data_IF_965883006469
#
_entry.id   IF_965883006469
#
_cell.length_a   1.000
_cell.length_b   1.000
_cell.length_c   1.000
_cell.angle_alpha   90.00
_cell.angle_beta   90.00
_cell.angle_gamma   90.00
#
_symmetry.space_group_name_H-M   'P 1'
#
loop_
_entity.id
_entity.type
_entity.pdbx_description
1 polymer ?
#
# COMPACT_ATOMS: atom_id res chain seq x y z
N UNK A 1 7.11 2.50 -20.94
CA UNK A 1 5.59 3.01 -20.99
C UNK A 1 4.76 2.09 -19.96
N UNK A 2 4.00 2.49 -18.58
CA UNK A 2 3.86 1.72 -18.18
C UNK A 2 2.10 1.61 -18.47
N UNK A 3 1.53 2.44 -19.76
CA UNK A 3 0.42 2.44 -19.73
C UNK A 3 -0.17 1.61 -21.20
N UNK A 4 0.91 1.49 -22.06
CA UNK A 4 0.67 0.57 -23.19
C UNK A 4 0.42 -0.50 -23.14
N UNK A 5 -0.57 -0.97 -23.27
CA UNK A 5 -1.43 -2.92 -23.47
C UNK A 5 -0.34 -3.60 -24.60
N UNK A 6 0.33 -4.72 -23.67
CA UNK A 6 0.92 -5.52 -24.41
C UNK A 6 -0.02 -6.22 -24.85
N UNK A 7 -0.25 -6.33 -26.42
CA UNK A 7 -0.63 -7.17 -27.15
C UNK A 7 -0.63 -8.58 -26.89
N UNK A 8 0.88 -8.72 -26.49
CA UNK A 8 1.28 -10.62 -26.54
C UNK A 8 1.83 -10.95 -25.25
N UNK A 9 1.44 -11.80 -24.63
CA UNK A 9 1.89 -12.36 -23.37
C UNK A 9 3.30 -12.73 -23.34
N UNK A 10 3.53 -13.51 -24.73
CA UNK A 10 4.94 -13.61 -24.37
C UNK A 10 6.24 -12.92 -24.85
N UNK A 11 5.49 -11.58 -25.58
CA UNK A 11 6.30 -10.70 -25.36
C UNK A 11 6.60 -10.01 -24.36
N UNK A 12 5.29 -9.90 -23.72
CA UNK A 12 6.04 -9.74 -21.88
C UNK A 12 7.54 -10.22 -21.04
N UNK A 13 6.93 -11.57 -21.58
CA UNK A 13 7.89 -12.55 -20.95
C UNK A 13 9.40 -12.27 -21.57
N UNK A 14 9.39 -12.18 -22.74
CA UNK A 14 10.06 -12.46 -23.45
C UNK A 14 11.83 -10.64 -23.16
N UNK A 15 10.96 -9.25 -22.89
CA UNK A 15 11.25 -8.85 -22.24
C UNK A 15 12.36 -8.83 -20.73
N UNK A 16 13.22 -7.97 -20.73
CA UNK A 16 14.28 -8.21 -19.68
C UNK A 16 13.95 -7.11 -18.59
N UNK A 17 13.44 -6.41 -19.12
CA UNK A 17 13.02 -5.01 -18.31
C UNK A 17 11.44 -4.67 -18.72
N UNK A 18 10.76 -4.69 -17.04
CA UNK A 18 9.77 -4.27 -16.81
C UNK A 18 9.03 -2.90 -16.58
N UNK A 19 7.88 -2.25 -16.72
CA UNK A 19 7.39 -1.31 -16.59
C UNK A 19 7.01 -1.53 -14.70
N UNK A 20 6.95 -0.59 -14.25
CA UNK A 20 6.69 -0.64 -12.63
C UNK A 20 5.07 -1.16 -12.41
N UNK A 21 4.36 -0.71 -13.38
CA UNK A 21 3.01 -1.42 -13.91
C UNK A 21 2.78 -3.27 -13.95
N UNK A 22 3.96 -3.19 -14.56
CA UNK A 22 3.99 -4.89 -15.42
C UNK A 22 4.74 -5.84 -13.69
N UNK A 23 5.22 -4.87 -13.00
CA UNK A 23 6.22 -5.61 -12.03
C UNK A 23 5.38 -6.04 -10.91
N UNK A 24 4.49 -4.49 -10.30
CA UNK A 24 3.20 -5.12 -9.16
C UNK A 24 2.48 -5.75 -9.82
N UNK A 25 2.21 -5.60 -11.27
CA UNK A 25 1.20 -6.72 -11.38
C UNK A 25 1.23 -8.74 -11.63
N UNK A 26 2.55 -8.46 -11.20
CA UNK A 26 3.44 -9.73 -11.09
C UNK A 26 3.50 -9.89 -10.04
N UNK A 27 3.72 -9.50 -8.60
CA UNK A 27 3.82 -9.33 -7.58
C UNK A 27 2.64 -9.71 -6.59
N UNK A 28 1.34 -9.55 -7.28
CA UNK A 28 0.19 -9.90 -7.16
C UNK A 28 -0.11 -10.94 -7.33
N UNK A 29 0.01 -11.75 -8.73
CA UNK A 29 -0.05 -12.22 -9.82
C UNK A 29 0.76 -13.50 -10.24
N UNK A 30 1.96 -13.93 -9.62
CA UNK A 30 3.47 -14.38 -10.18
C UNK A 30 3.39 -15.77 -10.87
N UNK A 31 2.32 -16.15 -11.63
CA UNK A 31 2.24 -16.17 -12.84
C UNK A 31 1.72 -15.97 -14.37
N UNK A 32 2.29 -16.05 -15.31
CA UNK A 32 1.77 -15.98 -16.72
C UNK A 32 0.32 -15.69 -16.57
N UNK A 33 -0.01 -16.72 -16.54
CA UNK A 33 -1.93 -17.08 -17.03
C UNK A 33 -2.45 -15.85 -16.02
N UNK A 34 -1.86 -15.75 -14.57
CA UNK A 34 -2.62 -14.66 -14.07
C UNK A 34 -2.40 -13.30 -14.28
N UNK A 35 -0.99 -12.47 -14.27
CA UNK A 35 -0.82 -11.55 -14.72
C UNK A 35 -0.70 -11.27 -16.01
N UNK A 36 -0.92 -12.29 -17.25
CA UNK A 36 -1.30 -11.62 -18.62
C UNK A 36 -2.57 -10.92 -19.00
N UNK A 37 -3.66 -11.38 -18.45
CA UNK A 37 -5.14 -10.84 -18.81
C UNK A 37 -4.89 -9.27 -18.34
N UNK A 38 -4.03 -9.02 -17.09
CA UNK A 38 -3.89 -7.85 -16.62
C UNK A 38 -3.13 -6.27 -17.30
N UNK A 39 -2.12 -6.93 -17.57
CA UNK A 39 -1.14 -6.78 -18.73
C UNK A 39 -1.72 -6.40 -20.14
N UNK A 40 -2.77 -7.36 -20.47
CA UNK A 40 -3.74 -6.12 -21.53
C UNK A 40 -4.76 -5.64 -22.05
N UNK A 41 -5.08 -5.19 -20.33
CA UNK A 41 -5.76 -4.08 -19.89
C UNK A 41 -4.57 -2.25 -19.87
N UNK A 42 -5.00 -1.27 -19.82
CA UNK A 42 -4.65 -0.29 -19.59
C UNK A 42 -4.33 -0.35 -18.07
N UNK A 43 -2.73 -0.45 -17.81
CA UNK A 43 -2.24 -1.05 -16.32
C UNK A 43 -2.93 0.45 -15.04
N UNK A 44 -3.06 1.94 -16.16
CA UNK A 44 -3.44 2.95 -15.25
C UNK A 44 -4.72 3.07 -14.80
N UNK A 45 -5.67 2.03 -15.51
CA UNK A 45 -6.95 2.10 -15.06
C UNK A 45 -6.84 1.09 -13.68
N UNK A 46 -5.94 0.31 -13.65
CA UNK A 46 -6.33 -0.95 -12.53
C UNK A 46 -5.01 0.10 -11.90
N UNK A 47 -4.43 1.27 -11.70
CA UNK A 47 -3.71 1.75 -10.74
C UNK A 47 -4.32 2.68 -9.71
N UNK A 48 -4.70 3.74 -10.94
CA UNK A 48 -5.72 5.09 -10.23
C UNK A 48 -7.19 5.01 -10.23
N UNK A 49 -7.87 3.60 -10.31
CA UNK A 49 -9.01 3.88 -10.31
C UNK A 49 -9.55 3.49 -8.22
N UNK A 50 -9.67 4.56 -7.75
CA UNK A 50 -10.16 4.87 -6.41
C UNK A 50 -11.45 4.07 -5.91
N UNK A 51 -12.38 3.93 -7.22
CA UNK A 51 -13.80 2.75 -6.94
C UNK A 51 -13.12 1.66 -6.65
N UNK A 52 -12.45 0.80 -7.36
CA UNK A 52 -11.80 -0.97 -7.56
C UNK A 52 -10.98 -1.36 -5.66
N UNK A 53 -11.63 -2.02 -4.94
CA UNK A 53 -10.42 -2.18 -3.60
C UNK A 53 -10.16 -3.28 -4.19
N UNK A 54 -9.37 -3.50 -5.79
CA UNK A 54 -8.22 -4.03 -5.96
C UNK A 54 -6.79 -2.96 -6.46
N UNK A 55 -6.85 -1.92 -5.79
CA UNK A 55 -6.04 -0.90 -5.04
C UNK A 55 -4.90 -0.82 -4.37
N UNK A 56 -5.64 -1.57 -3.08
CA UNK A 56 -4.74 -1.61 -2.05
C UNK A 56 -3.76 -3.33 -2.33
N UNK A 57 -3.89 -3.54 -3.23
CA UNK A 57 -2.89 -4.96 -3.19
C UNK A 57 -1.70 -4.56 -4.37
N UNK A 58 -2.43 -3.83 -5.10
CA UNK A 58 -1.17 -3.03 -5.85
C UNK A 58 -0.36 -1.52 -5.49
N UNK A 59 -0.85 -1.29 -4.63
CA UNK A 59 -0.21 -0.30 -3.70
C UNK A 59 0.71 -1.10 -2.48
N UNK A 60 0.10 -2.20 -2.12
CA UNK A 60 1.34 -2.72 -1.42
C UNK A 60 2.20 -3.68 -2.24
N UNK A 61 1.75 -3.63 -3.13
CA UNK A 61 3.23 -4.83 -4.15
C UNK A 61 3.86 -3.22 -4.64
N UNK A 62 3.50 -2.22 -4.77
CA UNK A 62 4.56 -0.75 -5.33
C UNK A 62 5.17 -0.77 -3.98
N UNK A 63 4.92 -1.02 -2.72
CA UNK A 63 5.50 -0.44 -1.36
C UNK A 63 6.63 -1.59 -1.68
N UNK A 64 6.14 -2.44 -1.94
CA UNK A 64 7.53 -3.95 -1.53
C UNK A 64 8.74 -3.99 -2.49
N UNK A 65 8.18 -4.12 -3.99
CA UNK A 65 8.99 -2.94 -5.46
C UNK A 65 10.06 -1.98 -4.64
N UNK A 66 9.49 -0.94 -4.45
CA UNK A 66 10.15 -0.29 -3.62
C UNK A 66 11.68 -0.44 -2.77
N UNK A 67 10.91 -1.06 -1.78
CA UNK A 67 11.71 -1.98 -0.57
C UNK A 67 12.52 -2.19 -1.63
N UNK A 68 12.39 -2.81 -2.47
CA UNK A 68 13.40 -4.16 -2.94
C UNK A 68 14.97 -3.24 -3.62
N UNK A 69 14.00 -2.04 -4.40
CA UNK A 69 14.91 -1.10 -5.23
C UNK A 69 15.73 -0.65 -4.31
N UNK A 70 15.47 0.10 -3.00
CA UNK A 70 15.91 0.71 -2.04
C UNK A 70 17.32 -0.01 -1.47
N UNK A 71 16.66 -1.68 -1.04
CA UNK A 71 18.05 -2.53 -0.89
C UNK A 71 18.74 -3.37 -1.72
N UNK A 72 18.77 -2.64 -3.01
CA UNK A 72 19.25 -3.11 -4.24
C UNK A 72 19.03 -4.79 -4.87
N UNK A 73 17.63 -5.42 -3.76
CA UNK A 73 17.16 -6.59 -4.43
C UNK A 73 16.65 -6.91 -5.72
N UNK A 74 16.26 -5.86 -6.62
CA UNK A 74 15.58 -5.46 -7.76
C UNK A 74 16.55 -4.54 -8.78
N UNK A 75 17.22 -4.46 -9.78
CA UNK A 75 17.31 -3.63 -11.13
C UNK A 75 16.96 -2.78 -11.14
N UNK A 76 17.07 -1.36 -11.63
CA UNK A 76 16.37 -0.45 -12.57
C UNK A 76 17.15 0.60 -12.60
N UNK A 77 16.55 0.95 -14.43
CA UNK A 77 16.76 2.17 -15.06
C UNK A 77 15.67 2.93 -15.34
N UNK A 78 16.21 4.14 -16.06
CA UNK A 78 15.85 5.48 -16.12
C UNK A 78 16.19 6.18 -17.39
N UNK A 79 15.44 6.93 -18.06
CA UNK A 79 15.76 8.05 -18.77
C UNK A 79 16.25 9.00 -18.07
N UNK A 80 17.51 9.47 -18.36
CA UNK A 80 18.04 10.85 -17.46
C UNK A 80 18.62 11.53 -18.59
N UNK A 81 18.23 12.69 -19.39
CA UNK A 81 19.01 13.38 -19.83
C UNK A 81 18.89 12.78 -21.71
N UNK A 82 17.78 12.23 -21.49
CA UNK A 82 17.46 11.00 -22.91
C UNK A 82 18.43 10.09 -22.86
N UNK A 83 18.97 9.71 -22.09
CA UNK A 83 20.05 8.70 -22.02
C UNK A 83 19.72 7.66 -21.06
N UNK A 84 19.42 6.24 -21.69
CA UNK A 84 18.93 5.37 -20.40
C UNK A 84 19.95 4.89 -19.50
N UNK A 85 20.02 5.05 -18.19
CA UNK A 85 20.98 5.17 -17.26
C UNK A 85 20.58 4.37 -15.75
N UNK A 86 21.48 3.46 -15.25
CA UNK A 86 21.13 3.01 -14.14
C UNK A 86 20.87 3.53 -12.99
N UNK A 87 19.53 3.40 -12.32
CA UNK A 87 18.92 3.91 -10.78
C UNK A 87 20.24 3.52 -9.73
N UNK A 88 20.75 3.96 -9.40
CA UNK A 88 21.58 2.99 -7.70
C UNK A 88 20.54 3.16 -6.61
N UNK A 89 20.96 1.85 -5.65
CA UNK A 89 19.65 1.81 -4.93
C UNK A 89 19.59 2.89 -3.55
N UNK A 90 21.00 3.38 -3.05
CA UNK A 90 20.76 4.64 -2.49
C UNK A 90 20.13 5.87 -3.25
N UNK A 91 19.80 5.95 -4.28
CA UNK A 91 19.00 7.28 -4.67
C UNK A 91 17.23 6.89 -4.88
N UNK A 92 16.95 6.01 -4.72
CA UNK A 92 15.81 5.10 -4.55
C UNK A 92 15.18 5.55 -2.73
N UNK A 93 15.97 6.13 -1.94
CA UNK A 93 15.18 6.15 -0.83
C UNK A 93 15.41 7.46 -0.77
N UNK A 94 15.63 8.83 -1.96
CA UNK A 94 15.33 10.06 -2.17
C UNK A 94 14.46 10.41 -3.03
N UNK A 95 13.72 9.07 -3.56
CA UNK A 95 12.88 9.49 -5.47
C UNK A 95 11.85 9.41 -4.76
N UNK A 96 11.24 10.54 -5.12
CA UNK A 96 9.52 10.64 -5.38
C UNK A 96 9.19 10.08 -6.54
N UNK A 97 8.58 9.24 -6.71
CA UNK A 97 7.77 9.04 -7.65
C UNK A 97 6.08 9.30 -7.91
N UNK A 98 6.33 10.35 -9.32
CA UNK A 98 5.08 10.76 -9.66
C UNK A 98 4.42 10.31 -10.49
N UNK A 99 3.46 10.64 -11.67
CA UNK A 99 2.54 10.18 -12.90
C UNK A 99 2.46 11.38 -13.48
N UNK A 100 2.99 11.06 -14.82
CA UNK A 100 2.72 11.84 -15.59
C UNK A 100 1.59 11.40 -16.89
N UNK A 101 0.28 11.91 -17.17
CA UNK A 101 -0.46 11.24 -18.06
C UNK A 101 -0.15 12.19 -19.26
N UNK A 102 0.32 11.41 -20.47
CA UNK A 102 1.07 11.46 -21.63
C UNK A 102 0.05 11.68 -22.76
N UNK A 103 -1.20 11.12 -22.41
CA UNK A 103 -2.45 11.24 -23.22
C UNK A 103 -2.01 9.63 -24.33
N UNK A 104 -1.79 9.98 -25.55
CA UNK A 104 -1.97 8.61 -26.22
C UNK A 104 -0.41 7.52 -26.31
N UNK A 105 0.40 8.44 -25.48
CA UNK A 105 1.56 7.77 -24.80
C UNK A 105 1.26 7.11 -23.48
N UNK A 106 0.15 7.31 -22.82
CA UNK A 106 0.02 6.24 -21.41
C UNK A 106 0.93 7.15 -20.33
N UNK A 107 0.75 6.76 -19.20
CA UNK A 107 1.43 6.97 -17.66
C UNK A 107 2.85 6.55 -18.23
N UNK A 108 3.80 7.94 -17.68
CA UNK A 108 5.07 7.26 -17.84
C UNK A 108 5.00 7.78 -16.26
N UNK A 109 5.55 6.87 -15.40
CA UNK A 109 6.75 6.93 -14.29
C UNK A 109 7.85 7.94 -14.45
N UNK A 110 7.61 9.42 -13.26
CA UNK A 110 9.00 10.31 -13.49
C UNK A 110 9.41 10.13 -11.92
N UNK A 111 10.44 9.82 -11.53
CA UNK A 111 11.36 9.84 -10.56
C UNK A 111 12.00 10.96 -10.72
N UNK A 112 12.15 11.71 -9.02
CA UNK A 112 12.71 13.00 -8.82
C UNK A 112 13.12 12.75 -7.62
N UNK A 113 14.80 12.96 -8.13
CA UNK A 113 15.38 12.68 -6.56
C UNK A 113 15.59 14.40 -5.97
N UNK A 114 16.29 13.97 -4.60
CA UNK A 114 16.83 15.09 -3.89
C UNK A 114 17.70 16.48 -4.56
N UNK A 115 18.16 15.49 -4.92
CA UNK A 115 19.54 16.44 -6.36
C UNK A 115 19.09 16.87 -7.39
N UNK A 116 17.97 17.02 -7.68
CA UNK A 116 17.52 17.10 -8.80
C UNK A 116 17.33 16.72 -10.08
N UNK A 117 17.42 15.31 -10.20
CA UNK A 117 17.97 14.36 -11.09
C UNK A 117 16.64 13.99 -11.94
N UNK A 118 16.03 13.77 -13.01
CA UNK A 118 14.69 13.53 -13.49
C UNK A 118 14.98 11.98 -14.29
N UNK A 119 14.06 11.06 -13.52
CA UNK A 119 13.95 9.99 -14.34
C UNK A 119 13.29 9.57 -15.21
N UNK A 120 12.59 9.34 -15.86
CA UNK A 120 11.36 8.87 -16.91
C UNK A 120 11.59 7.52 -17.85
N UNK A 121 10.24 7.21 -18.01
CA UNK A 121 10.18 5.39 -18.48
C UNK A 121 11.37 4.71 -17.68
N UNK A 122 11.00 4.56 -16.59
CA UNK A 122 11.48 3.84 -15.36
C UNK A 122 11.04 2.62 -16.09
N UNK A 123 12.30 1.24 -15.54
CA UNK A 123 11.88 0.08 -16.18
C UNK A 123 12.98 -0.74 -14.93
N UNK A 124 12.01 -1.55 -14.36
CA UNK A 124 13.00 -2.90 -13.59
C UNK A 124 13.07 -4.27 -13.95
N UNK A 125 14.62 -4.80 -13.30
CA UNK A 125 14.60 -5.94 -14.11
C UNK A 125 13.82 -7.30 -14.10
N UNK A 126 13.05 -7.95 -14.89
CA UNK A 126 12.43 -8.91 -15.05
C UNK A 126 12.67 -9.97 -14.30
N UNK A 127 14.30 -10.19 -14.62
CA UNK A 127 14.13 -11.93 -13.65
C UNK A 127 14.77 -11.09 -11.95
N UNK A 128 14.94 -10.04 -11.75
CA UNK A 128 15.40 -9.99 -10.51
C UNK A 128 13.82 -10.04 -9.61
N UNK A 129 12.77 -9.55 -9.69
CA UNK A 129 11.04 -9.36 -9.92
C UNK A 129 11.03 -11.21 -9.85
N UNK A 130 10.81 -11.94 -10.93
CA UNK A 130 10.32 -12.99 -10.96
C UNK A 130 11.27 -13.92 -10.09
N UNK A 131 12.55 -13.68 -9.40
CA UNK A 131 13.36 -14.16 -8.29
C UNK A 131 12.80 -13.90 -7.18
N UNK A 132 12.15 -13.04 -6.84
CA UNK A 132 12.06 -12.44 -5.20
C UNK A 132 10.35 -12.72 -4.79
N UNK A 133 9.69 -13.18 -6.03
CA UNK A 133 8.37 -13.38 -5.52
C UNK A 133 7.69 -15.03 -5.61
N UNK A 134 8.61 -15.86 -5.99
CA UNK A 134 8.38 -17.24 -6.03
C UNK A 134 8.74 -17.06 -4.22
N UNK A 135 9.25 -16.97 -3.79
CA UNK A 135 10.17 -16.75 -2.17
C UNK A 135 8.88 -16.18 -1.43
N UNK A 136 8.64 -14.98 -1.54
CA UNK A 136 7.43 -13.76 -0.97
C UNK A 136 6.23 -15.00 -1.06
N UNK A 137 5.25 -15.46 -1.48
CA UNK A 137 4.62 -16.23 -1.20
C UNK A 137 4.40 -17.53 -0.29
N UNK A 138 5.88 -18.10 -0.14
CA UNK A 138 5.79 -19.05 0.81
C UNK A 138 6.08 -18.66 2.22
N UNK A 139 6.32 -17.25 2.27
CA UNK A 139 6.81 -16.44 3.47
C UNK A 139 5.40 -15.64 3.89
N UNK A 140 4.78 -15.56 2.81
CA UNK A 140 3.49 -15.14 3.05
C UNK A 140 2.46 -15.59 3.66
N UNK A 141 2.25 -17.20 3.12
CA UNK A 141 1.51 -17.89 3.25
C UNK A 141 1.69 -18.37 4.92
N UNK A 142 3.13 -18.22 5.31
CA UNK A 142 3.32 -19.20 6.97
C UNK A 142 2.74 -16.92 7.41
N UNK A 143 2.61 -16.32 6.78
CA UNK A 143 2.77 -15.49 7.86
C UNK A 143 0.59 -14.83 7.97
N UNK A 144 0.55 -15.39 6.73
CA UNK A 144 -1.61 -15.65 6.53
C UNK A 144 -2.13 -16.56 7.35
N UNK A 145 -1.25 -17.73 7.30
CA UNK A 145 -1.26 -18.77 8.47
C UNK A 145 -1.49 -18.58 9.62
N UNK A 146 -0.63 -17.32 10.26
CA UNK A 146 -0.27 -16.75 11.37
C UNK A 146 -1.83 -15.82 11.47
N UNK A 147 -2.73 -16.19 12.02
CA UNK A 147 -4.28 -15.83 12.36
C UNK A 147 -3.75 -13.77 12.22
N UNK A 148 -4.29 -13.47 11.41
CA UNK A 148 -4.23 -12.19 11.52
C UNK A 148 -5.16 -10.78 12.80
N UNK A 149 -4.36 -10.39 13.74
CA UNK A 149 -5.00 -9.44 14.72
C UNK A 149 -5.75 -8.77 14.28
N UNK A 150 -7.11 -9.36 13.67
CA UNK A 150 -8.30 -8.14 14.18
C UNK A 150 -8.32 -7.47 15.15
N UNK A 151 -8.29 -6.34 15.39
CA UNK A 151 -8.45 -4.87 16.53
C UNK A 151 -8.14 -4.00 16.40
N UNK A 152 -8.78 -2.99 16.39
CA UNK A 152 -8.04 -1.50 16.36
C UNK A 152 -7.17 -1.13 16.48
N UNK A 153 -6.14 -0.35 15.34
CA UNK A 153 -5.05 -0.37 16.27
C UNK A 153 -4.48 0.35 17.43
N UNK A 154 -4.06 -0.54 18.10
CA UNK A 154 -4.42 0.05 19.40
C UNK A 154 -4.11 1.54 19.86
N UNK A 155 -3.27 2.20 19.43
CA UNK A 155 -3.54 3.34 19.21
C UNK A 155 -4.22 4.26 19.33
N UNK A 156 -5.41 4.01 18.36
CA UNK A 156 -6.79 4.64 17.93
C UNK A 156 -7.81 4.18 19.62
N UNK A 157 -8.13 3.13 19.88
CA UNK A 157 -8.57 2.62 21.12
C UNK A 157 -7.95 3.25 22.30
N UNK A 158 -7.02 3.45 22.30
CA UNK A 158 -6.30 4.24 23.62
C UNK A 158 -6.22 5.34 23.72
N UNK A 159 -6.38 6.16 22.30
CA UNK A 159 -6.45 7.70 22.35
C UNK A 159 -7.97 8.11 22.55
N UNK A 160 -9.17 7.09 22.20
CA UNK A 160 -10.76 7.21 21.93
C UNK A 160 -11.00 7.22 24.03
N UNK A 161 -10.84 6.06 24.70
CA UNK A 161 -10.20 5.70 26.10
C UNK A 161 -9.73 6.78 26.79
N UNK A 162 -8.53 7.55 26.65
CA UNK A 162 -8.40 8.39 27.12
C UNK A 162 -8.89 10.13 27.03
N UNK A 163 -9.36 9.94 25.93
CA UNK A 163 -10.53 11.25 25.69
C UNK A 163 -11.68 11.32 26.56
N UNK A 164 -12.38 9.92 26.36
CA UNK A 164 -13.64 9.13 27.41
C UNK A 164 -13.51 9.51 28.87
N UNK A 165 -12.19 8.77 29.54
CA UNK A 165 -11.35 9.76 30.92
C UNK A 165 -11.31 10.76 30.86
N UNK A 166 -11.02 11.41 30.34
CA UNK A 166 -10.61 12.88 30.40
C UNK A 166 -12.09 13.92 30.70
N UNK A 167 -12.85 13.39 29.54
CA UNK A 167 -14.45 14.00 29.97
C UNK A 167 -14.58 13.90 31.25
N UNK A 168 -14.52 12.86 32.03
CA UNK A 168 -15.22 12.78 33.11
C UNK A 168 -16.41 12.88 33.37
N UNK A 169 -17.22 12.73 32.49
CA UNK A 169 -18.72 12.70 32.59
C UNK A 169 -19.56 11.06 32.31
N UNK A 170 -19.61 10.12 32.97
CA UNK A 170 -19.95 8.82 32.23
C UNK A 170 -21.97 8.56 32.53
N UNK A 171 -22.49 9.92 32.78
CA UNK A 171 -23.63 9.69 32.68
C UNK A 171 -23.86 9.98 31.14
N UNK A 172 -23.41 11.19 30.57
CA UNK A 172 -23.09 11.34 29.21
C UNK A 172 -23.27 10.26 28.19
N UNK A 173 -22.06 9.73 28.40
CA UNK A 173 -20.95 8.56 27.62
C UNK A 173 -22.33 7.32 28.15
N UNK A 174 -22.79 6.94 28.65
CA UNK A 174 -23.49 6.03 29.03
C UNK A 174 -25.05 6.21 28.22
N UNK A 175 -25.30 7.65 27.95
CA UNK A 175 -26.53 8.09 27.37
C UNK A 175 -26.38 8.34 25.65
N UNK A 176 -25.53 8.54 25.12
CA UNK A 176 -24.52 8.94 23.96
C UNK A 176 -25.11 8.23 23.18
N UNK A 177 -25.74 8.32 21.59
CA UNK A 177 -26.02 7.47 20.53
C UNK A 177 -24.37 7.07 20.04
N UNK A 178 -24.25 5.98 19.41
CA UNK A 178 -23.77 5.21 18.52
C UNK A 178 -23.21 6.44 17.51
N UNK A 179 -23.74 7.36 16.85
CA UNK A 179 -23.87 8.54 16.01
C UNK A 179 -22.93 9.43 16.22
N UNK A 180 -23.88 10.12 17.87
CA UNK A 180 -22.70 10.77 18.64
C UNK A 180 -21.28 10.81 19.39
N UNK A 181 -21.53 9.53 19.34
CA UNK A 181 -20.01 9.00 19.90
C UNK A 181 -18.94 8.80 18.75
N UNK A 182 -19.43 8.65 17.62
CA UNK A 182 -18.21 8.34 16.13
C UNK A 182 -18.40 10.27 15.84
N UNK A 183 -18.98 10.91 15.72
CA UNK A 183 -19.05 12.82 15.72
C UNK A 183 -18.19 12.98 16.47
N UNK A 184 -18.46 12.97 17.74
CA UNK A 184 -17.26 13.66 18.91
C UNK A 184 -15.87 13.30 19.04
N UNK A 185 -15.57 11.63 19.04
CA UNK A 185 -14.30 10.58 18.95
C UNK A 185 -13.70 10.48 18.01
N UNK A 186 -14.08 11.40 16.54
CA UNK A 186 -13.47 11.18 15.07
C UNK A 186 -12.90 9.70 14.71
N UNK A 187 -14.20 8.34 15.71
CA UNK A 187 -13.81 7.44 15.31
C UNK A 187 -14.84 6.15 14.66
N UNK A 188 -14.26 5.34 14.67
CA UNK A 188 -15.61 4.08 14.12
C UNK A 188 -16.24 4.00 15.28
N UNK A 189 -17.78 3.55 14.73
CA UNK A 189 -18.65 3.25 15.75
C UNK A 189 -18.47 2.02 16.68
N UNK A 190 -18.07 1.01 16.13
CA UNK A 190 -17.54 -0.22 16.90
C UNK A 190 -16.19 0.21 17.61
N UNK A 191 -14.90 1.28 17.51
CA UNK A 191 -14.44 1.22 18.01
C UNK A 191 -14.82 2.32 19.44
N UNK A 192 -15.56 3.05 19.12
CA UNK A 192 -16.62 4.48 20.33
C UNK A 192 -17.17 2.98 21.54
N UNK A 193 -17.96 1.89 20.82
CA UNK A 193 -18.73 1.03 21.33
C UNK A 193 -17.59 0.57 22.47
N UNK A 194 -16.61 -0.32 21.40
CA UNK A 194 -15.81 -0.81 23.11
C UNK A 194 -14.96 0.15 23.58
N UNK A 195 -14.77 1.33 23.50
CA UNK A 195 -14.13 2.09 24.00
C UNK A 195 -15.07 2.38 25.66
N UNK A 196 -15.82 2.57 24.98
CA UNK A 196 -17.22 2.76 25.69
C UNK A 196 -17.31 1.69 27.38
N UNK A 197 -17.44 0.55 26.55
CA UNK A 197 -17.62 -0.48 27.49
C UNK A 197 -16.53 -0.44 28.48
N UNK A 198 -15.74 -0.44 27.87
CA UNK A 198 -14.10 -0.63 28.62
C UNK A 198 -13.61 0.44 29.68
N UNK A 199 -14.22 1.83 29.08
CA UNK A 199 -14.18 2.82 30.91
C UNK A 199 -15.12 2.56 31.47
N UNK A 200 -16.16 2.47 31.26
CA UNK A 200 -17.82 2.31 32.06
C UNK A 200 -17.32 1.07 32.95
N UNK A 201 -17.06 0.24 32.43
CA UNK A 201 -16.17 -1.13 33.35
C UNK A 201 -15.26 -1.17 34.08
N UNK A 202 -14.38 -0.10 33.67
CA UNK A 202 -13.06 0.53 34.86
C UNK A 202 -13.96 1.21 35.61
N UNK A 203 -14.49 2.19 35.65
CA UNK A 203 -15.43 3.12 36.01
C UNK A 203 -16.15 2.28 37.87
N UNK A 204 -16.69 1.47 36.62
CA UNK A 204 -17.63 0.87 38.19
C UNK A 204 -17.16 -0.34 39.09
N UNK A 205 -15.46 -0.63 38.24
CA UNK A 205 -15.09 -1.34 39.15
C UNK A 205 -14.12 -0.63 40.30
N UNK A 206 -13.73 0.81 39.73
CA UNK A 206 -13.01 1.26 41.01
C UNK A 206 -14.04 2.01 41.89
N UNK A 207 -15.17 2.24 41.62
CA UNK A 207 -16.32 2.36 42.32
C UNK A 207 -17.39 1.62 43.45
N UNK A 208 -16.77 0.23 43.43
CA UNK A 208 -16.52 -1.05 44.06
C UNK A 208 -15.48 -1.02 44.88
N UNK A 209 -14.42 -0.96 44.58
CA UNK A 209 -12.98 -0.85 45.24
C UNK A 209 -12.57 0.74 46.64
N UNK A 210 -13.38 1.27 46.39
CA UNK A 210 -13.56 2.76 47.34
C UNK A 210 -14.17 2.57 48.34
N UNK A 211 -14.58 1.21 48.64
CA UNK A 211 -15.44 0.64 50.18
C UNK A 211 -14.93 -0.38 50.82
#
# INVERSE_FOLDING_TARGET
MDGKKIGDLEDAMLVPWWSIGMACVWIVNPTPLAAGPLWKCNLEDVWLDDNLKANVEIQRARALLIHELVTGGVQATGLSGGQRVPIQPPEWEDIKLTYEDRGDDGLVHRAHNTAGVVYTRILVSRPDVQRRWPEQKARTAVVLSSPAKRGPKKGVLKRVKAEMVSRNDMNDLQSMTEEAMAATFSASRDTCRRARSEVLSEFVGKSNSDK
#
